data_IF_661128391621
#
_entry.id   IF_661128391621
#
_cell.length_a   1.000
_cell.length_b   1.000
_cell.length_c   1.000
_cell.angle_alpha   90.00
_cell.angle_beta   90.00
_cell.angle_gamma   90.00
#
_symmetry.space_group_name_H-M   'P 1'
#
loop_
_entity.id
_entity.type
_entity.pdbx_description
1 polymer ?
#
# COMPACT_ATOMS: atom_id res chain seq x y z
N UNK A 1 -4.18 13.20 -14.04
CA UNK A 1 -4.69 13.28 -12.60
C UNK A 1 -4.13 13.50 -11.45
N UNK A 2 -3.60 14.78 -11.45
CA UNK A 2 -3.11 14.99 -10.04
C UNK A 2 -3.99 15.61 -9.03
N UNK A 3 -3.53 15.11 -7.56
CA UNK A 3 -5.05 15.07 -6.26
C UNK A 3 -3.67 15.81 -5.43
N UNK A 4 -3.84 16.75 -4.99
CA UNK A 4 -3.24 17.27 -3.57
C UNK A 4 -4.05 17.26 -2.17
N UNK A 5 -3.02 16.20 -1.57
CA UNK A 5 -4.10 16.19 -0.25
C UNK A 5 -3.48 16.92 0.54
N UNK A 6 -3.68 16.32 2.06
CA UNK A 6 -3.43 17.26 3.16
C UNK A 6 -1.56 17.29 3.54
N UNK A 7 -1.23 15.62 3.16
CA UNK A 7 0.02 15.17 3.53
C UNK A 7 1.16 14.98 2.43
N UNK A 8 0.66 14.98 1.16
CA UNK A 8 1.03 14.30 -0.21
C UNK A 8 0.62 15.25 -1.36
N UNK A 9 0.97 14.94 -2.78
CA UNK A 9 0.69 14.80 -3.89
C UNK A 9 0.37 13.90 -4.55
N UNK A 10 -0.10 13.16 -5.32
CA UNK A 10 -0.75 12.02 -6.04
C UNK A 10 -0.81 12.26 -7.55
N UNK A 11 -0.05 11.61 -8.26
CA UNK A 11 -0.09 11.44 -9.85
C UNK A 11 -0.54 10.15 -10.14
N UNK A 12 -1.45 10.19 -10.51
CA UNK A 12 -2.65 8.76 -11.56
C UNK A 12 -3.09 8.86 -12.96
N UNK A 13 -2.30 8.07 -13.38
CA UNK A 13 -2.48 8.41 -14.93
C UNK A 13 -3.69 7.58 -15.48
N UNK A 14 -4.40 7.33 -16.73
CA UNK A 14 -5.81 6.85 -16.89
C UNK A 14 -4.96 6.39 -18.57
N UNK A 15 -5.27 5.35 -18.91
CA UNK A 15 -5.29 5.32 -20.91
C UNK A 15 -6.50 4.36 -21.23
N UNK A 16 -7.70 4.78 -21.98
CA UNK A 16 -8.73 3.92 -22.43
C UNK A 16 -9.29 3.36 -21.01
N UNK A 17 -9.88 4.49 -20.43
CA UNK A 17 -10.54 3.69 -19.07
C UNK A 17 -10.10 2.58 -18.49
N UNK A 18 -8.81 2.36 -18.22
CA UNK A 18 -7.75 1.82 -17.30
C UNK A 18 -7.05 2.84 -16.67
N UNK A 19 -6.74 2.19 -15.50
CA UNK A 19 -5.90 2.51 -14.37
C UNK A 19 -4.43 2.09 -15.02
N UNK A 20 -3.41 2.87 -15.21
CA UNK A 20 -2.15 2.49 -16.18
C UNK A 20 -0.74 3.07 -14.74
N UNK A 21 -0.94 3.81 -14.05
CA UNK A 21 0.03 4.43 -13.59
C UNK A 21 -0.29 4.77 -12.22
N UNK A 22 0.07 4.71 -11.03
CA UNK A 22 0.18 5.92 -9.57
C UNK A 22 1.51 5.71 -8.88
N UNK A 23 1.20 7.55 -8.48
CA UNK A 23 2.78 7.67 -7.42
C UNK A 23 2.34 8.46 -6.82
N UNK A 24 3.04 8.68 -5.25
CA UNK A 24 3.19 9.04 -4.24
C UNK A 24 4.25 10.14 -4.40
N UNK A 25 4.39 11.83 -3.94
CA UNK A 25 5.34 12.33 -4.66
C UNK A 25 6.27 12.04 -3.22
N UNK A 26 5.92 11.98 -1.82
CA UNK A 26 6.40 11.38 -0.62
C UNK A 26 7.30 10.27 -0.59
N UNK A 27 7.32 9.53 -1.83
CA UNK A 27 7.70 7.94 -1.45
C UNK A 27 8.59 7.53 -2.63
N UNK A 28 9.72 7.00 -2.78
CA UNK A 28 10.14 6.18 -3.92
C UNK A 28 9.20 5.26 -5.07
N UNK A 29 9.08 6.08 -6.05
CA UNK A 29 8.50 5.39 -6.97
C UNK A 29 9.18 4.51 -7.92
N UNK A 30 10.18 4.23 -7.35
CA UNK A 30 11.40 3.61 -8.20
C UNK A 30 10.99 2.09 -8.61
N UNK A 31 11.40 1.03 -9.65
CA UNK A 31 11.12 0.84 -9.48
C UNK A 31 11.91 -0.96 -8.13
N UNK A 32 12.90 -0.27 -7.68
CA UNK A 32 13.52 -1.01 -6.54
C UNK A 32 12.77 -0.45 -5.29
N UNK A 33 12.59 1.20 -5.28
CA UNK A 33 11.47 1.17 -3.90
C UNK A 33 10.23 0.23 -3.70
N UNK A 34 9.88 -0.02 -4.94
CA UNK A 34 8.22 -0.49 -5.37
C UNK A 34 8.78 -1.90 -4.63
N UNK A 35 9.87 -2.49 -5.47
CA UNK A 35 10.14 -4.17 -4.95
C UNK A 35 10.62 -3.95 -3.28
N UNK A 36 11.23 -3.14 -2.69
CA UNK A 36 11.66 -3.51 -1.69
C UNK A 36 10.48 -3.28 -0.48
N UNK A 37 8.96 -2.41 -0.64
CA UNK A 37 8.21 -2.61 -0.24
C UNK A 37 7.29 -3.25 -0.26
N UNK A 38 7.43 -4.32 -1.52
CA UNK A 38 6.57 -5.08 -1.47
C UNK A 38 7.50 -6.90 -1.19
N UNK A 39 8.55 -6.61 -0.28
CA UNK A 39 9.17 -7.52 0.41
C UNK A 39 10.05 -8.09 -0.75
N UNK A 40 9.88 -8.03 -1.77
CA UNK A 40 10.45 -8.57 -2.99
C UNK A 40 12.27 -8.60 -3.19
N UNK A 41 12.64 -8.14 -2.83
CA UNK A 41 13.81 -7.71 -2.37
C UNK A 41 14.39 -6.41 -1.09
N UNK A 42 15.57 -7.21 -0.23
CA UNK A 42 16.26 -6.31 1.11
C UNK A 42 16.14 -4.70 0.43
N UNK A 43 16.77 -4.05 1.12
CA UNK A 43 17.08 -2.25 1.11
C UNK A 43 18.93 -2.44 0.80
N UNK A 44 19.35 -3.80 1.20
CA UNK A 44 20.93 -3.91 0.69
C UNK A 44 21.30 -4.27 -0.51
N UNK A 45 19.81 -5.02 -0.86
CA UNK A 45 19.61 -5.29 -2.31
C UNK A 45 19.74 -4.53 -3.01
N UNK A 46 18.86 -3.36 -3.13
CA UNK A 46 18.17 -2.64 -3.46
C UNK A 46 19.42 -1.68 -3.65
N UNK A 47 19.89 -0.64 -2.68
CA UNK A 47 21.56 -0.56 -2.97
C UNK A 47 22.55 -0.78 -3.86
N UNK A 48 22.24 -1.93 -3.87
CA UNK A 48 24.21 -3.00 -4.62
C UNK A 48 23.26 -2.76 -5.87
N UNK A 49 21.82 -2.80 -6.44
CA UNK A 49 21.15 -2.87 -7.43
C UNK A 49 21.24 -1.72 -7.98
N UNK A 50 21.24 -0.20 -7.37
CA UNK A 50 21.49 1.34 -7.91
C UNK A 50 22.53 1.56 -8.23
N UNK A 51 23.70 0.71 -7.14
CA UNK A 51 24.96 1.30 -7.42
C UNK A 51 25.70 0.36 -8.90
N UNK A 52 25.01 -0.77 -9.19
CA UNK A 52 25.82 -1.36 -10.16
C UNK A 52 25.28 -1.82 -11.71
N UNK A 53 23.62 -1.05 -11.42
CA UNK A 53 23.04 -1.00 -12.58
C UNK A 53 23.34 -0.19 -13.65
N UNK A 54 23.84 -0.63 -15.15
CA UNK A 54 24.21 0.47 -16.09
C UNK A 54 22.89 0.81 -16.56
N UNK A 55 21.80 0.15 -16.42
CA UNK A 55 21.12 0.51 -16.79
C UNK A 55 19.91 1.56 -15.96
N UNK A 56 19.58 2.40 -16.20
CA UNK A 56 19.05 3.32 -14.80
C UNK A 56 17.90 3.39 -15.26
N UNK A 57 16.96 2.96 -16.21
CA UNK A 57 15.69 2.93 -16.41
C UNK A 57 14.61 1.95 -15.79
N UNK A 58 13.84 1.67 -15.00
CA UNK A 58 12.77 0.88 -14.29
C UNK A 58 12.77 -0.15 -15.42
N UNK A 59 12.37 0.04 -16.42
CA UNK A 59 11.89 -1.31 -17.34
C UNK A 59 13.54 -1.52 -18.01
N UNK A 60 14.74 -0.90 -18.35
CA UNK A 60 15.43 -2.27 -18.01
C UNK A 60 16.40 -2.58 -17.27
N UNK A 61 16.19 -2.30 -15.68
CA UNK A 61 16.64 -2.87 -14.57
C UNK A 61 15.39 -4.03 -14.39
N UNK A 62 14.30 -3.89 -14.73
CA UNK A 62 13.45 -5.01 -14.68
C UNK A 62 13.55 -6.57 -15.20
N UNK A 63 14.06 -6.00 -16.72
CA UNK A 63 14.83 -7.05 -17.40
C UNK A 63 15.87 -7.61 -16.99
N UNK A 64 16.77 -6.62 -16.52
CA UNK A 64 18.11 -7.19 -15.77
C UNK A 64 17.75 -8.24 -14.85
N UNK A 65 17.06 -7.98 -13.91
CA UNK A 65 16.38 -9.00 -12.76
C UNK A 65 16.20 -10.48 -13.39
N UNK A 66 14.74 -9.91 -14.39
CA UNK A 66 14.23 -11.19 -14.82
C UNK A 66 15.26 -12.05 -15.45
N UNK A 67 16.59 -11.31 -16.60
CA UNK A 67 16.68 -12.10 -17.10
C UNK A 67 18.34 -12.72 -16.41
N UNK A 68 18.58 -12.51 -14.62
CA UNK A 68 19.45 -12.96 -14.28
C UNK A 68 18.85 -13.97 -12.69
N UNK A 69 17.42 -14.13 -13.49
CA UNK A 69 16.53 -15.41 -12.55
C UNK A 69 16.34 -14.79 -11.21
N UNK A 70 16.33 -13.48 -10.71
CA UNK A 70 16.32 -13.17 -9.25
C UNK A 70 14.82 -12.63 -8.98
N UNK A 71 14.17 -12.69 -9.93
CA UNK A 71 12.51 -12.61 -10.07
C UNK A 71 11.48 -12.59 -11.78
N UNK A 72 10.39 -13.28 -11.34
CA UNK A 72 9.70 -13.32 -12.33
C UNK A 72 9.20 -11.95 -12.84
N UNK A 73 8.86 -11.69 -14.73
CA UNK A 73 7.89 -11.11 -14.65
C UNK A 73 6.13 -10.63 -13.97
N UNK A 74 5.81 -11.53 -13.51
CA UNK A 74 4.38 -11.83 -12.54
C UNK A 74 5.45 -10.98 -11.12
N UNK A 75 6.13 -11.50 -10.74
CA UNK A 75 6.88 -11.03 -9.44
C UNK A 75 6.75 -9.13 -9.54
N UNK A 76 7.09 -9.22 -10.47
CA UNK A 76 7.20 -7.26 -11.35
C UNK A 76 6.21 -6.59 -11.03
N UNK A 77 5.14 -6.99 -12.05
CA UNK A 77 4.00 -7.01 -12.31
C UNK A 77 3.02 -6.76 -11.24
N UNK A 78 2.90 -7.93 -10.31
CA UNK A 78 1.95 -7.82 -9.37
C UNK A 78 2.44 -7.23 -8.31
N UNK A 79 4.08 -6.77 -8.17
CA UNK A 79 4.53 -5.48 -6.97
C UNK A 79 3.82 -4.04 -8.21
N UNK A 80 4.23 -4.19 -9.12
CA UNK A 80 3.49 -2.89 -9.07
C UNK A 80 2.28 -2.09 -9.14
N UNK A 81 1.30 -3.15 -9.79
CA UNK A 81 0.08 -3.49 -9.54
C UNK A 81 -0.65 -3.33 -7.95
N UNK A 82 0.28 -3.76 -7.01
CA UNK A 82 -0.34 -3.48 -5.82
C UNK A 82 -0.09 -2.08 -5.09
N UNK A 83 1.38 -1.79 -6.01
CA UNK A 83 1.53 -0.55 -5.39
C UNK A 83 0.33 1.03 -5.60
N UNK A 84 0.37 0.72 -7.08
CA UNK A 84 -0.18 1.80 -7.50
C UNK A 84 -2.03 1.70 -7.47
N UNK A 85 -2.53 0.25 -6.67
CA UNK A 85 -3.83 0.15 -5.59
C UNK A 85 -3.86 0.71 -4.11
N UNK A 86 -2.52 0.34 -3.95
CA UNK A 86 -1.81 1.01 -2.30
C UNK A 86 -2.22 2.28 -2.62
N UNK A 87 -2.08 3.16 -3.58
CA UNK A 87 -1.77 5.08 -3.54
C UNK A 87 -3.44 5.09 -3.85
N UNK A 88 -3.99 4.70 -4.82
CA UNK A 88 -5.52 4.53 -5.62
C UNK A 88 -6.40 4.29 -3.96
N UNK A 89 -6.37 3.34 -3.77
CA UNK A 89 -6.71 3.48 -2.22
C UNK A 89 -6.81 4.83 -1.39
N UNK A 90 -5.57 4.57 -1.11
CA UNK A 90 -5.18 5.93 -0.21
C UNK A 90 -6.48 7.00 -0.57
N UNK A 91 -6.41 7.51 -1.72
CA UNK A 91 -6.69 8.65 -2.30
C UNK A 91 -8.37 8.38 -1.55
N UNK A 92 -9.06 7.09 -2.12
CA UNK A 92 -10.40 7.60 -1.32
C UNK A 92 -10.32 7.63 0.15
N UNK A 93 -9.37 7.59 0.89
CA UNK A 93 -9.47 8.53 2.69
C UNK A 93 -9.52 9.64 2.51
N UNK A 94 -8.65 10.51 1.19
CA UNK A 94 -8.41 11.88 1.49
C UNK A 94 -9.82 12.29 1.50
N UNK A 95 -9.89 12.95 2.60
CA UNK A 95 -11.43 13.76 2.81
C UNK A 95 -11.26 15.23 2.20
N UNK A 96 -10.12 16.03 2.42
CA UNK A 96 -9.93 17.53 2.10
C UNK A 96 -8.59 17.38 0.91
N UNK A 97 -8.95 18.81 -0.09
CA UNK A 97 -7.88 18.48 -1.35
C UNK A 97 -8.18 18.61 -2.57
N UNK A 98 -7.43 19.00 -3.48
CA UNK A 98 -7.38 19.91 -4.63
C UNK A 98 -6.98 18.83 -5.87
N UNK A 99 -8.03 18.60 -7.33
CA UNK A 99 -7.47 17.86 -7.63
C UNK A 99 -7.75 18.84 -9.46
N UNK A 100 -6.52 18.49 -10.41
CA UNK A 100 -6.63 18.48 -11.85
C UNK A 100 -6.43 17.03 -12.32
N UNK A 101 -7.31 17.14 -13.62
CA UNK A 101 -7.35 16.40 -14.41
C UNK A 101 -6.61 17.05 -15.68
N UNK A 102 -5.40 16.78 -16.44
CA UNK A 102 -4.87 17.55 -17.53
C UNK A 102 -4.88 16.24 -18.56
N UNK A 103 -5.37 16.67 -19.41
CA UNK A 103 -5.08 15.51 -21.09
C UNK A 103 -4.03 15.46 -21.59
N UNK A 104 -3.98 13.97 -21.86
CA UNK A 104 -2.41 13.85 -22.74
C UNK A 104 -1.42 13.67 -21.59
N UNK A 105 -0.86 13.40 -20.34
CA UNK A 105 -0.41 13.58 -19.95
C UNK A 105 -0.12 12.38 -19.65
N UNK A 106 1.03 11.99 -19.87
CA UNK A 106 1.90 10.13 -19.75
C UNK A 106 2.28 10.25 -18.58
N UNK A 107 2.44 9.31 -17.75
CA UNK A 107 3.38 8.61 -17.12
C UNK A 107 5.21 8.96 -17.67
N UNK A 108 5.96 8.98 -16.67
CA UNK A 108 7.03 8.63 -17.35
C UNK A 108 7.62 7.71 -18.13
N UNK A 109 8.27 7.66 -19.09
CA UNK A 109 8.91 7.18 -20.26
C UNK A 109 9.45 5.78 -20.09
N UNK A 110 10.00 6.17 -18.75
CA UNK A 110 10.98 4.62 -18.25
C UNK A 110 10.21 3.80 -17.00
N UNK A 111 9.17 4.55 -16.60
CA UNK A 111 8.25 4.01 -15.93
C UNK A 111 7.61 2.51 -16.19
N UNK A 112 7.50 1.33 -15.84
CA UNK A 112 6.73 0.21 -16.13
C UNK A 112 5.15 0.18 -16.10
N UNK A 113 4.32 0.42 -16.66
CA UNK A 113 3.18 0.52 -16.87
C UNK A 113 1.96 -0.73 -16.46
N UNK A 114 1.19 -0.38 -16.01
CA UNK A 114 0.27 -1.37 -15.79
C UNK A 114 -0.87 -1.28 -16.42
N UNK A 115 -2.24 -2.35 -16.55
CA UNK A 115 -3.87 -2.08 -16.98
C UNK A 115 -4.16 -2.56 -16.35
N UNK A 116 -5.11 -1.83 -15.37
CA UNK A 116 -5.95 -2.49 -14.48
C UNK A 116 -7.96 -1.66 -14.29
N UNK A 117 -8.84 -2.65 -14.28
CA UNK A 117 -9.98 -2.10 -14.21
C UNK A 117 -10.94 -1.10 -13.68
N UNK A 118 -11.11 0.13 -14.11
CA UNK A 118 -11.28 1.69 -12.70
C UNK A 118 -12.44 0.82 -12.35
N UNK A 119 -14.04 0.00 -13.06
CA UNK A 119 -14.92 -0.17 -12.37
C UNK A 119 -14.57 -0.76 -11.13
N UNK A 120 -13.60 -2.10 -11.35
CA UNK A 120 -12.96 -2.82 -10.06
C UNK A 120 -12.75 -2.11 -8.74
N UNK A 121 -11.60 -1.29 -8.92
CA UNK A 121 -10.97 -0.18 -7.84
C UNK A 121 -11.80 0.38 -7.24
N UNK A 122 -12.60 1.27 -8.66
CA UNK A 122 -13.79 1.87 -7.47
C UNK A 122 -15.05 1.19 -6.72
N UNK A 123 -15.34 0.08 -7.38
CA UNK A 123 -16.49 -0.25 -5.88
C UNK A 123 -14.99 -1.15 -5.25
N UNK A 124 -14.35 -1.43 -5.11
CA UNK A 124 -13.02 -2.04 -3.84
C UNK A 124 -13.34 -0.68 -3.06
N UNK A 125 -13.06 0.19 -3.80
CA UNK A 125 -12.23 1.40 -2.64
C UNK A 125 -13.60 1.81 -1.96
N UNK A 126 -14.78 2.06 -2.76
CA UNK A 126 -16.12 2.24 -2.13
C UNK A 126 -16.33 1.80 -1.05
N UNK A 127 -16.28 -0.10 -1.34
CA UNK A 127 -16.64 -0.64 -0.04
C UNK A 127 -15.46 -0.47 1.14
N UNK A 128 -14.23 0.07 1.06
CA UNK A 128 -13.53 0.24 1.70
C UNK A 128 -13.41 1.34 2.75
N UNK A 129 -14.42 2.21 1.93
CA UNK A 129 -14.54 3.60 2.50
C UNK A 129 -15.73 3.02 3.19
N UNK A 130 -16.88 2.33 2.91
CA UNK A 130 -17.78 2.23 3.38
C UNK A 130 -17.43 1.23 5.50
N UNK A 131 -16.59 0.49 5.05
CA UNK A 131 -16.01 -0.50 5.83
C UNK A 131 -15.12 0.43 6.83
N UNK A 132 -14.38 1.45 6.62
CA UNK A 132 -13.54 2.57 7.17
C UNK A 132 -14.67 3.37 7.92
N UNK A 133 -15.63 3.93 7.75
CA UNK A 133 -16.65 4.71 8.14
C UNK A 133 -17.27 4.12 9.82
N UNK A 134 -17.45 2.83 9.19
CA UNK A 134 -18.46 1.81 10.48
C UNK A 134 -17.24 1.68 11.58
N UNK A 135 -16.06 1.11 10.99
CA UNK A 135 -15.05 1.16 12.52
C UNK A 135 -14.52 2.11 13.33
N UNK A 136 -14.66 3.40 12.46
CA UNK A 136 -14.36 4.47 12.81
C UNK A 136 -14.90 5.40 14.05
N UNK A 137 -16.06 4.37 14.28
CA UNK A 137 -16.97 4.74 15.60
C UNK A 137 -16.51 3.99 16.53
N UNK A 138 -16.23 2.49 16.48
CA UNK A 138 -15.52 1.30 17.48
C UNK A 138 -13.89 1.74 17.37
N UNK A 139 -13.14 2.36 16.80
CA UNK A 139 -11.97 2.52 16.97
C UNK A 139 -11.90 4.30 16.36
N UNK A 140 -12.09 5.20 16.96
CA UNK A 140 -12.09 6.65 16.75
C UNK A 140 -10.49 7.02 16.29
N UNK A 141 -9.58 6.50 16.58
CA UNK A 141 -8.51 7.11 16.77
C UNK A 141 -7.12 5.82 16.65
N UNK A 142 -6.28 5.54 15.78
CA UNK A 142 -5.39 4.55 15.79
C UNK A 142 -3.71 4.81 16.83
N UNK A 143 -4.14 6.20 17.03
CA UNK A 143 -3.08 6.62 18.57
C UNK A 143 -3.47 5.90 19.93
N UNK A 144 -4.84 5.24 20.01
CA UNK A 144 -5.24 4.63 21.33
C UNK A 144 -4.37 3.11 21.07
N UNK A 145 -4.13 3.04 22.42
CA UNK A 145 -3.40 1.60 23.34
C UNK A 145 -4.72 0.55 23.52
N UNK A 146 -5.07 -0.32 23.20
CA UNK A 146 -5.57 -1.19 23.90
C UNK A 146 -4.97 -2.08 24.63
N UNK A 147 -6.39 -2.80 25.73
CA UNK A 147 -5.69 -3.02 27.31
C UNK A 147 -6.45 -4.60 26.99
N UNK A 148 -6.65 -5.68 27.55
CA UNK A 148 -7.05 -6.96 28.02
C UNK A 148 -8.12 -6.31 29.22
N UNK A 149 -9.14 -6.73 28.70
CA UNK A 149 -10.32 -6.37 29.86
C UNK A 149 -10.64 -8.04 30.37
N UNK A 150 -10.68 -7.65 32.03
CA UNK A 150 -10.31 -8.77 32.69
C UNK A 150 -11.94 -9.41 33.03
N UNK A 151 -12.94 -10.39 31.81
CA UNK A 151 -13.92 -10.43 32.26
C UNK A 151 -14.41 -11.41 32.92
N UNK A 152 -14.20 -12.21 34.18
CA UNK A 152 -15.05 -13.13 34.83
C UNK A 152 -15.65 -14.05 33.88
N UNK A 153 -15.36 -15.35 33.32
CA UNK A 153 -16.19 -16.15 32.40
C UNK A 153 -15.78 -16.17 31.14
N UNK A 154 -15.20 -14.79 30.53
CA UNK A 154 -15.11 -15.25 29.06
C UNK A 154 -13.57 -15.94 28.74
N UNK A 155 -14.23 -16.52 28.15
CA UNK A 155 -13.41 -18.27 27.97
C UNK A 155 -12.52 -17.02 26.80
N UNK A 156 -10.94 -17.45 26.81
CA UNK A 156 -10.36 -16.73 25.46
C UNK A 156 -10.29 -17.72 24.25
N UNK A 157 -10.21 -19.26 24.69
CA UNK A 157 -10.82 -20.63 24.47
C UNK A 157 -11.81 -20.54 22.86
N UNK A 158 -12.81 -19.89 22.99
CA UNK A 158 -14.04 -19.79 22.23
C UNK A 158 -13.57 -18.74 21.22
N UNK A 159 -12.61 -18.10 21.49
CA UNK A 159 -12.19 -17.24 20.25
C UNK A 159 -11.15 -17.89 19.08
N UNK A 160 -12.32 -18.00 17.82
CA UNK A 160 -11.02 -18.31 16.83
C UNK A 160 -10.34 -17.51 15.85
N UNK A 161 -9.31 -17.31 16.35
CA UNK A 161 -8.53 -15.88 15.74
C UNK A 161 -7.73 -16.80 14.90
N UNK A 162 -6.85 -15.89 13.73
CA UNK A 162 -6.35 -16.63 12.22
C UNK A 162 -4.96 -15.94 12.96
N UNK A 163 -3.74 -16.53 12.22
CA UNK A 163 -2.67 -16.46 12.36
C UNK A 163 -1.95 -14.59 12.83
N UNK A 164 -2.49 -14.17 11.59
CA UNK A 164 -2.36 -12.54 11.59
C UNK A 164 -2.83 -12.00 13.06
N UNK A 165 -3.97 -11.87 13.32
CA UNK A 165 -4.69 -11.87 14.10
C UNK A 165 -4.36 -12.18 15.68
N UNK A 166 -3.96 -13.27 15.89
CA UNK A 166 -2.99 -13.67 16.97
C UNK A 166 -1.55 -12.92 17.13
N UNK A 167 -1.20 -12.59 16.23
CA UNK A 167 -0.08 -11.37 15.90
C UNK A 167 -0.16 -10.39 16.76
N UNK A 168 -1.00 -9.55 15.78
CA UNK A 168 -2.00 -8.40 16.59
C UNK A 168 -2.09 -8.58 17.73
N UNK A 169 -2.95 -9.41 18.34
CA UNK A 169 -3.34 -9.81 19.58
C UNK A 169 -2.01 -9.37 20.80
N UNK A 170 -0.68 -10.32 20.34
CA UNK A 170 0.47 -10.43 21.35
C UNK A 170 1.21 -8.98 21.69
N UNK A 171 0.58 -8.12 20.60
CA UNK A 171 1.51 -6.89 20.61
C UNK A 171 0.62 -5.69 21.29
N UNK A 172 -0.69 -6.56 21.96
CA UNK A 172 -1.46 -5.37 22.67
C UNK A 172 -1.36 -4.92 24.23
N UNK A 173 -0.72 -4.09 24.66
CA UNK A 173 -0.37 -3.73 25.86
C UNK A 173 -0.85 -2.05 25.82
N UNK A 174 -0.67 -1.30 27.33
CA UNK A 174 -1.06 -0.32 27.26
C UNK A 174 -0.15 0.80 26.37
N UNK A 175 1.18 0.50 26.45
CA UNK A 175 2.31 1.09 25.92
C UNK A 175 2.13 1.03 24.22
N UNK A 176 1.61 0.30 23.95
CA UNK A 176 1.33 0.24 22.15
C UNK A 176 0.42 0.60 21.49
N UNK A 177 0.53 1.78 20.79
CA UNK A 177 -1.20 2.11 20.46
C UNK A 177 -0.71 1.19 19.01
N UNK A 178 -2.21 1.64 18.39
CA UNK A 178 -2.74 0.66 17.56
C UNK A 178 -1.82 1.02 16.17
N UNK A 179 -1.65 2.07 15.86
CA UNK A 179 -0.87 2.58 14.77
C UNK A 179 0.73 1.74 14.66
N UNK A 180 1.26 1.47 16.13
CA UNK A 180 2.64 1.14 16.64
C UNK A 180 2.37 -0.30 15.87
N UNK A 181 1.39 -1.38 16.39
CA UNK A 181 1.02 -2.18 15.96
C UNK A 181 0.90 -2.75 14.80
N UNK A 182 0.13 -1.69 14.10
CA UNK A 182 -0.15 -2.07 12.17
C UNK A 182 1.38 -1.70 11.66
N UNK A 183 1.55 -0.52 12.12
CA UNK A 183 3.08 -0.55 11.38
C UNK A 183 4.04 -1.87 11.70
N UNK A 184 4.35 -2.29 12.84
CA UNK A 184 4.99 -3.48 12.79
C UNK A 184 4.43 -4.62 12.15
N UNK A 185 3.33 -5.31 12.12
CA UNK A 185 2.75 -6.53 11.46
C UNK A 185 2.54 -5.88 9.92
N UNK A 186 2.76 -4.89 9.63
CA UNK A 186 3.26 -4.06 8.14
C UNK A 186 1.34 -4.05 7.83
N UNK A 187 0.65 -3.69 8.23
CA UNK A 187 -0.77 -3.75 7.95
C UNK A 187 -1.13 -2.26 8.01
N UNK A 188 -2.29 -1.71 6.97
CA UNK A 188 -2.81 -0.48 6.55
C UNK A 188 -3.32 -0.19 8.09
N UNK A 189 -3.94 1.00 7.49
CA UNK A 189 -4.85 1.69 8.89
C UNK A 189 -6.27 0.91 9.12
N UNK A 190 -7.05 0.38 7.93
CA UNK A 190 -7.99 -0.27 7.73
C UNK A 190 -7.91 -1.73 8.40
N UNK A 191 -6.95 -2.41 7.93
CA UNK A 191 -6.49 -4.05 8.25
C UNK A 191 -6.31 -3.79 9.46
N UNK A 192 -5.57 -2.53 10.20
CA UNK A 192 -5.31 -3.21 11.71
C UNK A 192 -7.05 -2.60 13.01
N UNK A 193 -7.48 -1.98 11.78
CA UNK A 193 -8.78 -1.83 12.35
C UNK A 193 -10.31 -2.74 12.47
N UNK A 194 -10.28 -4.06 11.03
CA UNK A 194 -10.68 -5.17 11.24
C UNK A 194 -10.19 -6.06 12.30
#
# INVERSE_FOLDING_TARGET
>A
LTVEGPDAIAWVSFRNGKLIYAQLGNEDGSLTGILTRAGKITAKQAAVIKENATEKSDQGLGLLLINAGYLSQQDILSSIQQHALDIVYLLFTWIDGLFRFDNDVLPPSDAITVRMDLESIIMEGSRQTQEWELLKDEIPSLDMALTFVDRPGADIRDVQLTVEEWKVVSYINPKNTLKQIGKTNKMNDLEIRR
#
